data_IF_531753476369
#
_entry.id   IF_531753476369
#
_cell.length_a   1.000
_cell.length_b   1.000
_cell.length_c   1.000
_cell.angle_alpha   90.00
_cell.angle_beta   90.00
_cell.angle_gamma   90.00
#
_symmetry.space_group_name_H-M   'P 1'
#
loop_
_entity.id
_entity.type
_entity.pdbx_description
1 polymer ?
#
# COMPACT_ATOMS: atom_id res chain seq x y z
N UNK A 1 -4.83 25.09 11.11
CA UNK A 1 -4.61 23.51 11.22
C UNK A 1 -3.15 23.61 12.10
N UNK A 2 -3.17 22.84 13.06
CA UNK A 2 -2.13 22.51 13.46
C UNK A 2 -0.89 21.41 12.47
N UNK A 3 0.50 22.53 12.48
CA UNK A 3 1.49 21.38 12.29
C UNK A 3 1.92 19.93 12.07
N UNK A 4 1.03 19.81 13.20
CA UNK A 4 1.14 18.44 13.48
C UNK A 4 0.28 17.11 13.15
N UNK A 5 -0.71 17.73 12.59
CA UNK A 5 -1.74 16.68 11.99
C UNK A 5 -2.01 15.62 10.82
N UNK A 6 -0.82 16.14 9.68
CA UNK A 6 -0.11 15.64 8.68
C UNK A 6 0.57 13.91 9.17
N UNK A 7 2.07 14.80 10.09
CA UNK A 7 2.49 13.52 10.32
C UNK A 7 2.06 12.73 11.61
N UNK A 8 1.42 12.95 12.37
CA UNK A 8 0.14 11.91 12.95
C UNK A 8 -0.50 11.00 12.00
N UNK A 9 -1.27 12.03 11.19
CA UNK A 9 -1.94 10.81 10.20
C UNK A 9 -0.95 10.01 9.46
N UNK A 10 -0.01 10.23 8.89
CA UNK A 10 1.03 9.67 8.03
C UNK A 10 1.26 8.42 9.14
N UNK A 11 1.84 8.73 10.12
CA UNK A 11 2.68 7.89 10.72
C UNK A 11 0.83 6.49 11.37
N UNK A 12 -0.06 7.15 11.35
CA UNK A 12 -1.09 6.17 11.81
C UNK A 12 -2.02 5.27 10.40
N UNK A 13 -1.31 5.33 9.44
CA UNK A 13 -1.22 4.90 7.87
C UNK A 13 -0.41 4.18 7.52
N UNK A 14 0.87 3.83 8.99
CA UNK A 14 1.98 3.18 8.91
C UNK A 14 2.89 3.70 7.82
N UNK A 15 2.75 5.40 7.46
CA UNK A 15 3.69 5.56 6.66
C UNK A 15 4.80 7.13 7.66
N UNK A 16 5.39 6.32 8.86
CA UNK A 16 5.66 7.44 9.87
C UNK A 16 7.18 7.20 9.81
N UNK A 17 8.00 6.83 8.33
CA UNK A 17 9.36 7.17 8.00
C UNK A 17 9.47 8.76 8.01
N UNK A 18 10.74 9.29 8.75
CA UNK A 18 10.79 10.58 8.41
C UNK A 18 11.24 11.09 7.14
N UNK A 19 11.98 10.28 6.17
CA UNK A 19 11.94 10.46 5.00
C UNK A 19 10.90 10.94 4.41
N UNK A 20 9.62 10.28 4.26
CA UNK A 20 8.56 10.16 4.02
C UNK A 20 7.62 11.52 4.55
N UNK A 21 7.39 12.04 6.06
CA UNK A 21 7.00 12.89 7.02
C UNK A 21 7.77 13.84 5.95
N UNK A 22 9.22 13.84 6.16
CA UNK A 22 9.82 15.17 5.28
C UNK A 22 9.77 15.56 3.89
N UNK A 23 9.37 14.72 3.11
CA UNK A 23 8.51 14.91 1.91
C UNK A 23 7.50 15.60 1.99
N UNK A 24 6.64 15.29 2.21
CA UNK A 24 5.01 15.72 2.61
C UNK A 24 5.48 17.54 2.84
N UNK A 25 5.86 17.43 4.14
CA UNK A 25 6.37 18.77 4.51
C UNK A 25 7.20 19.86 3.46
N UNK A 26 8.32 18.92 3.09
CA UNK A 26 9.32 19.96 2.21
C UNK A 26 8.40 20.72 0.87
N UNK A 27 7.48 20.09 0.78
CA UNK A 27 6.28 20.20 -0.34
C UNK A 27 5.32 20.88 -0.02
N UNK A 28 4.71 21.58 1.26
CA UNK A 28 4.23 22.37 1.67
C UNK A 28 2.56 21.51 1.84
N UNK A 29 2.90 20.26 1.70
CA UNK A 29 1.41 19.07 1.55
C UNK A 29 1.11 19.33 2.96
N UNK A 30 -0.59 19.35 2.93
CA UNK A 30 -1.41 19.45 4.16
C UNK A 30 -2.25 18.75 4.21
N UNK A 31 -2.91 18.01 5.32
CA UNK A 31 -4.07 17.22 5.18
C UNK A 31 -5.26 17.38 3.93
N UNK A 32 -5.44 19.01 3.51
CA UNK A 32 -6.70 18.99 2.91
C UNK A 32 -6.46 18.92 1.91
N UNK A 33 -5.07 18.59 0.93
CA UNK A 33 -4.37 18.47 -0.43
C UNK A 33 -4.33 17.42 -0.44
N UNK A 34 -4.34 16.24 0.04
CA UNK A 34 -4.39 14.45 -0.12
C UNK A 34 -5.40 14.25 -0.65
N UNK A 35 -6.54 14.33 -0.95
CA UNK A 35 -7.48 14.24 -1.83
C UNK A 35 -7.44 15.14 -3.97
N UNK A 36 -6.36 15.93 -3.39
CA UNK A 36 -6.01 16.55 -5.01
C UNK A 36 -4.43 15.68 -5.44
N UNK A 37 -3.89 15.17 -4.90
CA UNK A 37 -2.94 14.65 -5.08
C UNK A 37 -2.99 14.18 -6.46
N UNK A 38 -2.17 14.42 -7.74
CA UNK A 38 -1.66 13.42 -8.78
C UNK A 38 -0.81 12.38 -8.29
N UNK A 39 -1.41 11.18 -9.41
CA UNK A 39 -0.17 9.99 -9.06
C UNK A 39 0.69 10.19 -9.68
N UNK A 40 1.72 11.51 -9.85
CA UNK A 40 2.84 11.92 -10.53
C UNK A 40 3.64 12.73 -9.13
N UNK A 41 2.70 13.57 -8.33
CA UNK A 41 3.03 14.02 -6.89
C UNK A 41 3.10 13.26 -6.19
N UNK A 42 2.42 12.18 -5.80
CA UNK A 42 2.73 11.08 -5.02
C UNK A 42 3.84 10.11 -5.18
N UNK A 43 4.03 10.01 -6.17
CA UNK A 43 5.22 9.48 -7.01
C UNK A 43 6.34 10.18 -6.32
N UNK A 44 6.38 11.41 -6.37
CA UNK A 44 7.54 12.28 -6.07
C UNK A 44 7.63 11.88 -4.51
N UNK A 45 6.42 12.30 -3.81
CA UNK A 45 6.62 12.45 -2.44
C UNK A 45 7.02 10.92 -1.83
N UNK A 46 6.53 9.91 -2.81
CA UNK A 46 6.52 8.39 -2.11
C UNK A 46 6.85 7.51 -3.29
N UNK A 47 9.02 7.74 -3.40
CA UNK A 47 8.89 6.68 -4.36
C UNK A 47 8.87 5.51 -4.62
N UNK A 48 8.92 5.03 -3.32
CA UNK A 48 8.61 3.64 -2.93
C UNK A 48 7.25 3.05 -3.72
N UNK A 49 7.15 2.12 -4.12
CA UNK A 49 6.12 1.23 -4.50
C UNK A 49 5.01 0.91 -3.38
N UNK A 50 5.29 0.59 -2.76
CA UNK A 50 5.06 -0.44 -1.29
C UNK A 50 4.48 0.71 -0.38
N UNK A 51 5.47 1.61 0.38
CA UNK A 51 4.86 2.91 1.04
C UNK A 51 3.77 3.83 0.51
N UNK A 52 4.06 3.91 -1.37
CA UNK A 52 3.32 4.69 -1.93
C UNK A 52 1.54 3.60 -2.03
N UNK A 53 2.07 2.60 -2.51
CA UNK A 53 0.33 1.84 -2.59
C UNK A 53 -0.26 1.35 -1.29
N UNK A 54 0.46 1.61 -0.07
CA UNK A 54 -0.26 2.08 1.29
C UNK A 54 -1.00 2.98 1.28
N UNK A 55 -0.65 4.49 1.26
CA UNK A 55 -1.14 5.50 1.13
C UNK A 55 -1.97 5.98 0.10
N UNK A 56 -2.20 5.22 -1.13
CA UNK A 56 -3.00 5.39 -2.00
C UNK A 56 -4.56 4.66 -1.27
N UNK A 57 -4.17 3.82 -0.88
CA UNK A 57 -5.46 2.72 -0.18
C UNK A 57 -5.85 3.38 0.85
N UNK A 58 -5.21 4.00 2.12
CA UNK A 58 -5.32 4.66 2.78
C UNK A 58 -6.54 5.82 2.57
N UNK A 59 -5.44 6.68 1.55
CA UNK A 59 -6.24 8.11 1.29
C UNK A 59 -8.04 7.33 1.00
N UNK A 60 -8.23 6.52 -0.03
CA UNK A 60 -9.34 5.86 -0.81
C UNK A 60 -10.39 5.81 0.55
N UNK A 61 -9.84 5.00 1.77
CA UNK A 61 -10.51 4.58 2.95
C UNK A 61 -11.07 6.32 3.73
N UNK A 62 -10.11 6.97 3.57
CA UNK A 62 -10.33 8.39 4.34
C UNK A 62 -11.17 9.34 3.37
N UNK A 63 -10.94 9.34 2.16
CA UNK A 63 -11.90 10.09 1.53
C UNK A 63 -13.07 10.57 1.72
N UNK A 64 -13.99 9.64 2.53
CA UNK A 64 -15.51 10.09 2.66
C UNK A 64 -15.22 11.13 3.88
N UNK A 65 -14.27 11.09 5.08
CA UNK A 65 -14.31 11.84 5.98
C UNK A 65 -13.31 13.10 5.99
N UNK A 66 -12.78 13.15 4.77
CA UNK A 66 -12.20 14.72 4.56
C UNK A 66 -13.27 15.40 3.80
N UNK A 67 -13.87 14.67 2.68
CA UNK A 67 -15.08 15.28 1.91
C UNK A 67 -15.90 15.76 2.99
N UNK A 68 -16.52 15.41 3.89
CA UNK A 68 -17.40 15.76 5.19
C UNK A 68 -16.62 16.74 5.88
N UNK A 69 -15.46 17.28 6.00
CA UNK A 69 -14.65 18.31 6.84
C UNK A 69 -14.66 19.64 5.46
N UNK A 70 -14.92 19.46 4.02
CA UNK A 70 -14.66 20.55 3.22
C UNK A 70 -16.87 20.47 2.94
N UNK A 71 -16.76 22.23 3.25
CA UNK A 71 -17.60 22.64 2.99
C UNK A 71 -17.93 22.31 1.64
N UNK A 72 -18.69 21.81 0.60
CA UNK A 72 -18.76 21.74 -0.71
C UNK A 72 -18.98 22.93 -1.96
N UNK A 73 -18.37 23.10 -2.66
CA UNK A 73 -18.20 23.61 -3.66
C UNK A 73 -18.07 22.79 -5.19
N UNK A 74 -19.19 22.17 -5.22
CA UNK A 74 -19.99 21.85 -6.48
C UNK A 74 -19.50 22.72 -7.77
N UNK A 75 -18.91 22.38 -8.65
CA UNK A 75 -18.65 23.52 -9.97
C UNK A 75 -17.71 22.94 -10.89
N UNK A 76 -17.30 22.21 -12.18
CA UNK A 76 -18.42 22.19 -13.36
C UNK A 76 -17.83 21.20 -14.01
N UNK A 77 -18.33 20.44 -14.88
CA UNK A 77 -18.41 19.41 -16.34
C UNK A 77 -17.91 20.05 -17.34
N UNK A 78 -17.24 19.49 -18.09
CA UNK A 78 -16.80 20.23 -19.41
C UNK A 78 -16.21 18.99 -20.01
N UNK A 79 -16.77 18.99 -21.25
CA UNK A 79 -16.06 17.64 -22.13
C UNK A 79 -15.72 18.52 -23.22
N UNK A 80 -14.63 17.93 -23.95
CA UNK A 80 -14.46 17.89 -25.44
C UNK A 80 -13.33 17.29 -25.90
N UNK A 81 -13.66 16.52 -26.93
CA UNK A 81 -12.78 16.09 -27.73
C UNK A 81 -12.07 17.03 -28.85
N UNK A 82 -10.67 16.97 -28.53
CA UNK A 82 -9.62 16.96 -30.18
C UNK A 82 -8.66 16.44 -30.49
N UNK A 83 -8.26 15.58 -31.35
CA UNK A 83 -6.83 15.05 -32.01
C UNK A 83 -6.33 16.39 -32.48
N UNK A 84 -4.87 16.43 -31.77
CA UNK A 84 -3.74 16.90 -32.93
C UNK A 84 -2.20 16.16 -32.90
N UNK A 85 -2.20 15.44 -33.63
CA UNK A 85 -0.60 15.51 -33.78
C UNK A 85 0.57 16.35 -33.90
N UNK A 86 1.72 16.62 -33.86
CA UNK A 86 2.23 16.84 -35.01
C UNK A 86 3.92 16.02 -35.08
N UNK A 87 4.52 15.43 -36.17
CA UNK A 87 5.66 14.68 -36.52
C UNK A 87 6.42 15.80 -36.65
N UNK A 88 7.70 14.90 -36.46
CA UNK A 88 9.27 15.27 -36.85
C UNK A 88 9.80 16.25 -36.04
N UNK A 89 11.40 16.20 -35.74
CA UNK A 89 12.33 15.13 -36.18
C UNK A 89 13.64 15.58 -35.44
N UNK A 90 14.52 14.22 -35.68
CA UNK A 90 16.37 13.87 -35.25
C UNK A 90 16.35 14.57 -34.27
N UNK A 91 17.29 13.80 -33.56
CA UNK A 91 19.07 13.44 -33.64
C UNK A 91 20.10 12.59 -32.76
N UNK A 92 20.08 11.53 -33.29
CA UNK A 92 21.27 10.92 -33.23
C UNK A 92 22.61 10.96 -31.87
N UNK A 93 22.63 9.52 -31.79
CA UNK A 93 23.84 8.96 -30.66
C UNK A 93 24.30 9.11 -29.39
N UNK A 94 24.37 8.08 -28.83
CA UNK A 94 25.71 7.62 -28.43
C UNK A 94 25.57 6.58 -27.13
N UNK A 95 26.74 5.62 -27.07
CA UNK A 95 27.50 4.59 -26.41
C UNK A 95 26.85 3.87 -25.24
N UNK A 96 26.78 2.68 -25.26
CA UNK A 96 27.24 1.70 -24.27
C UNK A 96 26.55 0.58 -23.41
N UNK A 97 26.59 -0.59 -23.07
CA UNK A 97 26.79 -1.58 -23.13
C UNK A 97 26.26 -1.65 -21.60
N UNK A 98 25.62 -2.86 -20.17
CA UNK A 98 25.42 -4.45 -21.14
C UNK A 98 24.40 -4.62 -20.17
N UNK A 99 23.17 -5.35 -20.76
CA UNK A 99 22.26 -6.08 -20.18
C UNK A 99 22.47 -7.14 -19.23
N UNK A 100 22.44 -6.70 -18.49
CA UNK A 100 22.57 -8.07 -16.95
C UNK A 100 21.39 -9.07 -16.93
N UNK A 101 20.90 -9.85 -17.67
CA UNK A 101 19.70 -10.62 -17.48
C UNK A 101 19.69 -11.31 -16.39
N UNK A 102 18.75 -10.33 -15.18
CA UNK A 102 18.18 -11.02 -14.17
C UNK A 102 17.51 -12.10 -14.95
N UNK A 103 17.52 -13.20 -14.15
CA UNK A 103 16.65 -14.44 -14.61
C UNK A 103 14.74 -14.15 -14.13
N UNK A 104 14.63 -14.32 -15.12
CA UNK A 104 13.07 -14.24 -14.38
C UNK A 104 12.52 -15.43 -13.71
N UNK A 105 12.52 -15.56 -12.24
CA UNK A 105 11.96 -16.40 -11.42
C UNK A 105 10.54 -16.71 -12.05
N UNK A 106 10.45 -18.04 -13.17
CA UNK A 106 8.65 -18.03 -13.03
C UNK A 106 7.88 -18.00 -11.79
N UNK A 107 7.04 -16.68 -11.71
CA UNK A 107 6.62 -16.94 -10.79
C UNK A 107 5.30 -17.47 -11.69
N UNK A 108 4.63 -18.95 -11.14
CA UNK A 108 3.35 -19.18 -12.20
C UNK A 108 2.22 -18.44 -11.55
N UNK A 109 1.37 -18.18 -12.97
CA UNK A 109 0.13 -17.14 -13.32
C UNK A 109 -1.04 -17.45 -12.73
N UNK A 110 -1.01 -17.44 -11.15
CA UNK A 110 -2.23 -18.19 -10.30
C UNK A 110 -2.81 -16.59 -10.36
N UNK A 111 -3.78 -16.54 -9.91
CA UNK A 111 -5.10 -15.11 -10.17
C UNK A 111 -4.79 -15.23 -8.41
N UNK A 112 -5.23 -13.91 -8.01
CA UNK A 112 -5.28 -13.62 -6.77
C UNK A 112 -6.22 -14.35 -5.64
N UNK A 113 -7.17 -14.95 -6.58
CA UNK A 113 -8.33 -15.56 -5.75
C UNK A 113 -8.34 -17.24 -5.58
N UNK A 114 -7.89 -18.00 -7.26
CA UNK A 114 -7.16 -19.17 -6.56
C UNK A 114 -5.70 -19.27 -5.80
N UNK A 115 -5.08 -18.11 -5.45
CA UNK A 115 -4.01 -18.38 -4.71
C UNK A 115 -4.54 -18.30 -3.04
N UNK A 116 -5.66 -17.12 -2.75
CA UNK A 116 -6.25 -17.25 -1.54
C UNK A 116 -7.20 -18.16 -0.93
N UNK A 117 -7.80 -19.20 -2.15
CA UNK A 117 -8.45 -20.32 -2.38
C UNK A 117 -7.23 -21.29 -1.83
N UNK A 118 -6.28 -21.70 -2.89
CA UNK A 118 -5.05 -22.20 -2.15
C UNK A 118 -4.47 -22.39 -0.32
N UNK A 119 -4.75 -21.19 0.22
CA UNK A 119 -4.34 -20.81 1.23
C UNK A 119 -5.64 -21.23 1.90
N UNK A 120 -6.77 -20.85 2.26
CA UNK A 120 -8.03 -21.57 2.61
C UNK A 120 -7.97 -23.02 2.88
N UNK A 121 -7.66 -23.61 1.70
CA UNK A 121 -7.86 -25.20 1.64
C UNK A 121 -6.65 -25.75 2.23
N UNK A 122 -5.79 -25.31 2.27
CA UNK A 122 -4.37 -26.07 3.33
C UNK A 122 -5.01 -26.95 4.51
N UNK A 123 -4.38 -27.65 4.78
CA UNK A 123 -4.74 -28.05 6.03
C UNK A 123 -4.35 -27.75 7.20
N UNK A 124 -5.14 -27.50 8.51
CA UNK A 124 -5.28 -26.94 9.36
C UNK A 124 -4.32 -28.11 10.30
N UNK A 125 -2.97 -27.48 10.40
CA UNK A 125 -2.28 -28.68 11.35
C UNK A 125 -2.57 -27.95 12.77
N UNK A 126 -3.21 -27.19 13.62
CA UNK A 126 -2.49 -26.28 14.68
C UNK A 126 -3.78 -25.13 14.62
N UNK A 127 -4.39 -24.89 16.25
CA UNK A 127 -5.02 -23.86 16.24
C UNK A 127 -4.58 -22.59 15.74
N UNK A 128 -3.45 -22.27 15.54
CA UNK A 128 -2.61 -21.07 15.07
C UNK A 128 -2.92 -20.88 13.33
N UNK A 129 -3.17 -21.92 12.64
CA UNK A 129 -3.36 -21.93 11.22
C UNK A 129 -4.78 -21.33 11.06
N UNK A 130 -5.49 -22.10 11.91
CA UNK A 130 -7.43 -21.45 11.59
C UNK A 130 -7.43 -19.99 12.08
N UNK A 131 -6.87 -19.55 13.02
CA UNK A 131 -6.45 -17.97 13.12
C UNK A 131 -6.41 -17.28 12.26
N UNK A 132 -5.07 -17.58 11.55
CA UNK A 132 -3.92 -17.08 10.67
C UNK A 132 -5.51 -17.01 9.19
N UNK A 133 -6.08 -17.63 8.88
CA UNK A 133 -6.93 -17.96 7.94
C UNK A 133 -8.34 -17.37 8.17
N UNK A 134 -8.58 -17.12 9.67
CA UNK A 134 -9.74 -16.34 9.96
C UNK A 134 -9.49 -14.40 9.27
N UNK A 135 -8.31 -14.49 9.63
CA UNK A 135 -7.70 -13.05 9.45
C UNK A 135 -7.19 -12.75 8.59
N UNK A 136 -7.32 -11.42 7.61
CA UNK A 136 -6.95 -10.79 6.67
C UNK A 136 -4.97 -11.20 6.62
N UNK A 137 -4.59 -10.70 7.68
CA UNK A 137 -3.28 -10.05 8.24
C UNK A 137 -2.41 -11.51 8.30
N UNK A 138 -3.40 -12.31 8.86
CA UNK A 138 -2.79 -14.09 9.01
C UNK A 138 -2.78 -14.94 7.69
N UNK A 139 -3.59 -14.29 6.44
CA UNK A 139 -3.60 -14.95 4.76
C UNK A 139 -2.54 -14.20 4.36
N UNK A 140 -1.85 -12.92 5.09
CA UNK A 140 -0.61 -12.24 4.83
C UNK A 140 0.65 -13.00 5.04
N UNK A 141 0.51 -13.88 6.09
CA UNK A 141 1.47 -14.62 6.59
C UNK A 141 1.70 -15.47 6.04
N UNK A 142 0.45 -16.46 5.68
CA UNK A 142 0.27 -17.42 5.12
C UNK A 142 0.80 -17.47 3.58
N UNK A 143 0.11 -16.35 3.26
CA UNK A 143 0.71 -16.41 1.62
C UNK A 143 2.23 -16.15 1.37
N UNK A 144 2.85 -14.90 2.48
CA UNK A 144 4.28 -14.73 2.40
C UNK A 144 5.50 -16.58 2.73
N UNK A 145 5.08 -17.12 3.38
CA UNK A 145 5.29 -18.35 3.87
C UNK A 145 5.14 -19.08 2.98
N UNK A 146 4.10 -19.09 2.71
CA UNK A 146 3.91 -20.01 1.48
C UNK A 146 5.24 -20.11 -0.33
N UNK A 147 5.48 -18.82 -0.59
CA UNK A 147 5.55 -18.35 -1.72
C UNK A 147 7.00 -18.19 -1.45
N UNK A 148 7.66 -18.03 -0.02
CA UNK A 148 9.60 -17.51 0.60
C UNK A 148 10.21 -18.74 1.17
N UNK A 149 8.85 -19.50 2.09
CA UNK A 149 9.96 -20.79 2.56
C UNK A 149 10.09 -20.29 4.60
N UNK A 150 10.16 -18.63 4.19
CA UNK A 150 10.25 -17.53 5.35
C UNK A 150 10.06 -16.50 5.15
N UNK A 151 9.83 -15.88 6.95
CA UNK A 151 8.65 -14.88 7.17
C UNK A 151 10.12 -13.87 7.14
N UNK A 152 9.59 -12.74 6.54
CA UNK A 152 10.22 -11.76 6.47
C UNK A 152 9.75 -10.75 7.95
N UNK A 153 10.32 -9.34 8.28
CA UNK A 153 10.51 -8.83 9.45
C UNK A 153 8.79 -8.47 9.73
N UNK A 154 8.04 -7.61 8.53
CA UNK A 154 6.81 -7.56 8.62
C UNK A 154 5.74 -9.07 8.67
N UNK A 155 5.82 -9.68 8.18
CA UNK A 155 5.11 -10.98 8.36
C UNK A 155 5.35 -11.20 10.08
N UNK A 156 6.69 -11.53 10.27
CA UNK A 156 7.13 -11.96 11.48
C UNK A 156 6.44 -10.64 12.94
N UNK A 157 6.72 -9.50 12.36
CA UNK A 157 6.17 -8.65 13.42
C UNK A 157 4.04 -8.76 13.57
N UNK A 158 3.39 -9.20 12.55
CA UNK A 158 2.30 -9.02 12.38
C UNK A 158 1.63 -11.11 12.80
N UNK A 159 2.72 -11.66 12.89
CA UNK A 159 2.65 -12.85 13.57
C UNK A 159 2.83 -12.93 14.98
N UNK A 160 3.46 -12.05 15.17
CA UNK A 160 3.52 -11.74 16.79
C UNK A 160 2.28 -11.20 17.50
N UNK A 161 1.66 -10.05 16.56
CA UNK A 161 0.92 -9.58 17.17
C UNK A 161 -0.37 -10.27 17.34
N UNK A 162 -0.51 -10.70 16.09
CA UNK A 162 -2.07 -11.74 16.28
C UNK A 162 -1.90 -13.03 17.21
N UNK A 163 -0.68 -13.51 17.65
CA UNK A 163 -0.21 -14.62 18.28
C UNK A 163 -0.78 -13.94 19.78
N UNK A 164 -0.27 -12.83 20.43
CA UNK A 164 -0.72 -12.17 21.14
C UNK A 164 -1.97 -11.84 21.27
N UNK A 165 -2.62 -11.11 20.67
CA UNK A 165 -4.30 -11.11 20.90
C UNK A 165 -4.83 -11.74 20.93
N UNK A 166 -4.68 -13.27 20.15
CA UNK A 166 -5.56 -14.43 20.16
C UNK A 166 -5.46 -15.11 21.76
N UNK A 167 -3.89 -14.70 22.40
CA UNK A 167 -3.64 -15.33 23.29
C UNK A 167 -4.64 -15.15 24.07
N UNK A 168 -4.58 -13.33 24.82
CA UNK A 168 -5.16 -12.51 25.31
C UNK A 168 -7.15 -12.28 25.31
N UNK A 169 -7.52 -13.11 24.23
CA UNK A 169 -8.51 -12.62 24.27
C UNK A 169 -9.43 -13.45 24.98
N UNK A 170 -8.70 -14.77 25.30
CA UNK A 170 -9.22 -15.88 26.04
C UNK A 170 -9.60 -15.04 27.66
N UNK A 171 -8.39 -14.21 28.35
CA UNK A 171 -8.77 -13.62 29.66
C UNK A 171 -9.36 -12.41 29.69
N UNK A 172 -9.66 -11.96 28.55
CA UNK A 172 -11.04 -11.22 28.97
C UNK A 172 -12.71 -11.46 29.05
N UNK A 173 -12.48 -12.90 29.07
CA UNK A 173 -13.43 -13.65 29.64
C UNK A 173 -14.01 -13.96 30.90
N UNK A 174 -12.75 -13.64 31.76
CA UNK A 174 -12.41 -14.71 32.75
C UNK A 174 -12.53 -13.17 33.96
N UNK A 175 -13.45 -11.87 33.81
CA UNK A 175 -13.05 -11.47 34.23
C UNK A 175 -15.17 -11.27 34.62
#
# INVERSE_FOLDING_TARGET
>A
MSAEELPALLRSWGLGDDAIIRSFSDNDVSVDRLLGLTDDEIKELIPKVGPRSTFKSKLKEFAPALQARTPSTSATSTGNDEQIEPDLDDVDVDDGEPTAKKARQDTPSVSPDEFRESLLKAPEVNNLHTVLKSQLRGLMVLGHHKTHEVLDSDCRDHLCELVINNELASDHSKL
#
